data_IF_977776840338
#
_entry.id   IF_977776840338
#
_cell.length_a   1.000
_cell.length_b   1.000
_cell.length_c   1.000
_cell.angle_alpha   90.00
_cell.angle_beta   90.00
_cell.angle_gamma   90.00
#
_symmetry.space_group_name_H-M   'P 1'
#
loop_
_entity.id
_entity.type
_entity.pdbx_description
1 polymer ?
#
# COMPACT_ATOMS: atom_id res chain seq x y z
N UNK A 1 -6.69 15.61 -55.63
CA UNK A 1 -7.89 14.94 -55.98
C UNK A 1 -8.71 15.05 -54.59
N UNK A 2 -9.50 15.44 -54.41
CA UNK A 2 -10.73 15.99 -53.57
C UNK A 2 -11.42 14.52 -53.60
N UNK A 3 -11.54 14.39 -51.99
CA UNK A 3 -12.53 13.74 -51.23
C UNK A 3 -13.43 14.21 -50.17
N UNK A 4 -14.15 14.84 -51.04
CA UNK A 4 -15.67 14.60 -49.35
C UNK A 4 -16.23 13.53 -48.89
N UNK A 5 -16.37 13.75 -47.73
CA UNK A 5 -17.32 12.84 -47.23
C UNK A 5 -17.87 14.15 -45.97
N UNK A 6 -19.12 14.17 -46.65
CA UNK A 6 -20.80 14.35 -45.56
C UNK A 6 -20.48 14.12 -44.05
N UNK A 7 -21.40 15.17 -43.52
CA UNK A 7 -21.99 14.94 -42.41
C UNK A 7 -23.36 14.83 -43.05
N UNK A 8 -23.43 13.90 -42.02
CA UNK A 8 -25.65 13.12 -42.05
C UNK A 8 -26.25 13.04 -40.47
N UNK A 9 -26.86 14.40 -40.21
CA UNK A 9 -27.76 14.23 -38.86
C UNK A 9 -29.08 13.89 -39.48
N UNK A 10 -29.74 12.72 -38.32
CA UNK A 10 -30.92 12.26 -38.70
C UNK A 10 -31.44 12.04 -37.35
N UNK A 11 -32.82 12.66 -37.04
CA UNK A 11 -33.63 12.89 -36.00
C UNK A 11 -34.72 11.63 -35.48
N UNK A 12 -34.70 11.69 -33.88
CA UNK A 12 -35.86 11.03 -33.42
C UNK A 12 -36.70 10.02 -33.30
N UNK A 13 -36.64 9.23 -32.65
CA UNK A 13 -38.30 8.60 -32.94
C UNK A 13 -38.10 8.23 -31.35
N UNK A 14 -39.05 8.41 -30.40
CA UNK A 14 -40.19 8.35 -29.52
C UNK A 14 -41.19 7.42 -29.23
N UNK A 15 -40.72 5.79 -28.72
CA UNK A 15 -42.07 5.31 -28.39
C UNK A 15 -42.79 4.79 -26.69
N UNK A 16 -43.26 5.15 -26.22
CA UNK A 16 -43.98 4.83 -24.96
C UNK A 16 -44.71 3.70 -25.24
N UNK A 17 -44.92 3.27 -24.24
CA UNK A 17 -45.65 1.47 -24.08
C UNK A 17 -45.85 1.64 -22.76
N UNK A 18 -47.41 2.19 -22.11
CA UNK A 18 -47.80 1.67 -20.97
C UNK A 18 -48.22 0.10 -20.91
N UNK A 19 -48.48 -0.50 -20.18
CA UNK A 19 -49.45 -1.66 -19.57
C UNK A 19 -49.45 -1.79 -18.07
N UNK A 20 -50.97 -1.19 -18.19
CA UNK A 20 -51.74 -1.53 -16.45
C UNK A 20 -52.15 -3.10 -16.32
N UNK A 21 -52.09 -4.01 -15.49
CA UNK A 21 -53.03 -5.09 -15.03
C UNK A 21 -53.55 -4.65 -13.85
N UNK A 22 -54.51 -4.51 -13.70
CA UNK A 22 -55.97 -4.80 -12.62
C UNK A 22 -55.77 -6.05 -11.86
N UNK A 23 -55.75 -6.08 -10.48
CA UNK A 23 -56.18 -7.29 -9.79
C UNK A 23 -56.98 -6.65 -8.69
N UNK A 24 -58.16 -7.36 -8.21
CA UNK A 24 -59.32 -6.94 -7.38
C UNK A 24 -58.72 -7.60 -6.18
N UNK A 25 -59.59 -6.85 -4.93
CA UNK A 25 -60.00 -6.96 -3.65
C UNK A 25 -59.95 -8.21 -3.06
N UNK A 26 -59.35 -8.99 -2.01
CA UNK A 26 -59.91 -9.28 -1.02
C UNK A 26 -59.76 -8.81 0.32
N UNK A 27 -60.63 -8.52 0.83
CA UNK A 27 -60.22 -8.14 2.56
C UNK A 27 -61.19 -9.68 3.29
N UNK A 28 -60.06 -10.19 4.13
CA UNK A 28 -60.52 -10.55 5.40
C UNK A 28 -60.00 -10.85 6.82
N UNK A 29 -60.75 -10.05 7.34
CA UNK A 29 -61.11 -10.54 8.85
C UNK A 29 -59.61 -10.25 9.96
N UNK A 30 -59.58 -9.59 10.83
CA UNK A 30 -59.24 -9.65 12.57
C UNK A 30 -59.22 -10.78 12.98
N UNK A 31 -57.91 -10.90 13.60
CA UNK A 31 -58.14 -11.46 15.27
C UNK A 31 -57.23 -10.78 15.49
N UNK A 32 -57.55 -10.18 16.48
CA UNK A 32 -56.80 -9.61 17.85
C UNK A 32 -56.26 -10.42 18.51
N UNK A 33 -55.22 -10.53 18.96
CA UNK A 33 -54.63 -12.07 19.66
C UNK A 33 -52.74 -12.06 20.27
N UNK A 34 -52.78 -11.00 21.30
CA UNK A 34 -51.97 -11.04 22.69
C UNK A 34 -50.76 -10.24 22.15
N UNK A 35 -50.37 -9.31 22.94
CA UNK A 35 -49.31 -8.43 22.98
C UNK A 35 -47.56 -9.23 24.12
N UNK A 36 -47.51 -10.34 23.25
CA UNK A 36 -45.70 -10.71 23.96
C UNK A 36 -44.95 -10.18 23.23
N UNK A 37 -44.57 -9.05 24.54
CA UNK A 37 -43.11 -8.31 23.74
C UNK A 37 -41.97 -9.32 23.85
N UNK A 38 -41.71 -10.00 22.53
CA UNK A 38 -40.31 -10.28 22.44
C UNK A 38 -40.10 -9.67 21.33
N UNK A 39 -39.02 -8.88 21.41
CA UNK A 39 -37.97 -7.99 20.81
C UNK A 39 -37.37 -9.58 19.83
N UNK A 40 -37.57 -8.60 18.12
CA UNK A 40 -36.84 -9.76 17.85
C UNK A 40 -35.35 -9.45 18.15
N UNK A 41 -34.88 -10.34 17.98
CA UNK A 41 -33.14 -10.44 18.88
C UNK A 41 -32.81 -10.20 17.30
N UNK A 42 -31.80 -8.59 17.44
CA UNK A 42 -31.25 -8.05 16.33
C UNK A 42 -30.13 -8.96 15.74
N UNK A 43 -30.05 -10.11 14.47
CA UNK A 43 -29.55 -10.68 14.14
C UNK A 43 -28.33 -9.45 13.96
N UNK A 44 -27.17 -10.51 14.51
CA UNK A 44 -26.01 -9.88 14.60
C UNK A 44 -25.59 -9.73 12.74
N UNK A 45 -26.39 -8.68 12.06
CA UNK A 45 -25.77 -8.52 10.57
C UNK A 45 -24.47 -7.78 10.48
N UNK A 46 -23.43 -8.28 10.02
CA UNK A 46 -22.04 -8.04 10.43
C UNK A 46 -21.99 -7.15 9.33
N UNK A 47 -22.23 -5.15 10.03
CA UNK A 47 -21.57 -4.31 8.83
C UNK A 47 -21.39 -4.81 7.57
N UNK A 48 -21.57 -4.26 6.17
CA UNK A 48 -21.23 -4.61 5.25
C UNK A 48 -19.01 -4.58 4.98
N UNK A 49 -18.65 -3.45 5.70
CA UNK A 49 -17.23 -3.18 6.29
C UNK A 49 -16.82 -5.06 6.66
N UNK A 50 -17.18 -5.23 7.60
CA UNK A 50 -17.01 -6.22 9.05
C UNK A 50 -17.15 -7.45 7.45
N UNK A 51 -17.85 -7.85 7.01
CA UNK A 51 -17.97 -8.49 5.83
C UNK A 51 -16.74 -8.68 4.63
N UNK A 52 -16.79 -7.80 4.15
CA UNK A 52 -15.46 -7.74 3.57
C UNK A 52 -14.11 -7.82 4.22
N UNK A 53 -14.38 -7.48 5.33
CA UNK A 53 -12.42 -7.84 5.65
C UNK A 53 -12.73 -9.36 6.12
N UNK A 54 -13.15 -10.14 6.31
CA UNK A 54 -14.03 -11.18 6.71
C UNK A 54 -13.57 -12.28 4.98
N UNK A 55 -14.19 -11.50 4.21
CA UNK A 55 -13.70 -12.23 2.87
C UNK A 55 -12.63 -11.85 2.02
N UNK A 56 -11.58 -10.54 2.68
CA UNK A 56 -10.31 -10.82 2.08
C UNK A 56 -9.49 -11.69 2.85
N UNK A 57 -9.77 -11.72 4.33
CA UNK A 57 -8.82 -12.42 5.32
C UNK A 57 -9.00 -14.26 4.57
N UNK A 58 -9.86 -14.60 4.24
CA UNK A 58 -10.24 -16.33 3.88
C UNK A 58 -10.09 -16.12 2.36
N UNK A 59 -10.03 -14.88 1.65
CA UNK A 59 -9.61 -15.43 0.12
C UNK A 59 -8.01 -15.61 0.24
N UNK A 60 -7.47 -14.87 1.50
CA UNK A 60 -5.80 -14.79 1.27
C UNK A 60 -5.59 -16.25 1.92
N UNK A 61 -6.05 -16.67 3.02
CA UNK A 61 -6.18 -18.11 3.98
C UNK A 61 -5.44 -18.95 3.15
N UNK A 62 -4.53 -19.90 3.49
CA UNK A 62 -4.05 -20.73 2.60
C UNK A 62 -3.34 -20.84 0.90
N UNK A 63 -4.04 -19.48 0.55
CA UNK A 63 -3.50 -19.02 -0.69
C UNK A 63 -2.55 -19.13 -1.43
N UNK A 64 -2.15 -19.24 -2.86
CA UNK A 64 -0.81 -19.17 -3.61
C UNK A 64 -0.03 -18.00 -3.66
N UNK A 65 -1.06 -16.63 -3.27
CA UNK A 65 -0.69 -15.17 -3.10
C UNK A 65 -0.43 -15.33 -1.38
N UNK A 66 -0.64 -16.04 -0.50
CA UNK A 66 -0.58 -15.35 0.78
C UNK A 66 0.86 -16.82 0.63
N UNK A 67 1.28 -17.62 0.12
CA UNK A 67 2.34 -18.53 0.53
C UNK A 67 3.56 -17.82 -0.41
N UNK A 68 3.35 -17.08 -1.49
CA UNK A 68 4.27 -16.24 -2.47
C UNK A 68 5.07 -15.23 -1.23
N UNK A 69 3.77 -14.35 -0.43
CA UNK A 69 4.06 -13.33 0.22
C UNK A 69 5.12 -13.64 1.27
N UNK A 70 4.73 -14.84 1.79
CA UNK A 70 5.71 -15.40 3.14
C UNK A 70 6.82 -16.10 2.70
N UNK A 71 7.18 -16.39 1.38
CA UNK A 71 8.53 -16.55 0.69
C UNK A 71 9.17 -15.57 0.29
N UNK A 72 8.62 -14.42 -0.23
CA UNK A 72 9.64 -13.69 -0.97
C UNK A 72 9.88 -12.50 0.16
N UNK A 73 11.06 -11.89 -0.88
CA UNK A 73 11.81 -10.72 -0.35
C UNK A 73 10.70 -9.63 -0.15
N UNK A 74 10.07 -8.81 0.23
CA UNK A 74 9.64 -7.62 -0.24
C UNK A 74 9.98 -6.71 1.29
N UNK A 75 10.90 -5.33 0.56
CA UNK A 75 11.11 -4.21 1.32
C UNK A 75 10.11 -3.60 2.13
N UNK A 76 9.99 -3.54 3.15
CA UNK A 76 9.12 -2.69 4.46
C UNK A 76 9.88 -1.30 4.28
N UNK A 77 11.20 -0.70 3.83
CA UNK A 77 12.05 0.21 4.29
C UNK A 77 12.56 0.82 3.25
N UNK A 78 13.37 2.15 3.44
CA UNK A 78 14.35 2.79 2.23
C UNK A 78 15.28 1.74 1.84
N UNK A 79 15.04 1.77 0.68
CA UNK A 79 15.75 0.91 -0.02
C UNK A 79 17.65 1.39 0.23
N UNK A 80 17.79 2.71 0.43
CA UNK A 80 18.94 3.48 0.17
C UNK A 80 18.56 4.09 1.90
N UNK A 81 20.45 3.85 2.29
CA UNK A 81 20.48 4.41 3.20
C UNK A 81 21.51 5.79 3.46
N UNK A 82 21.15 6.89 4.27
CA UNK A 82 22.54 8.18 3.74
C UNK A 82 24.05 7.51 4.67
N UNK A 83 24.69 8.33 4.60
CA UNK A 83 25.90 7.78 5.46
C UNK A 83 25.46 7.97 7.03
N UNK A 84 26.15 7.10 7.68
CA UNK A 84 26.11 7.58 9.10
C UNK A 84 26.76 8.38 9.33
N UNK A 85 26.13 9.30 10.36
CA UNK A 85 26.32 10.68 10.97
C UNK A 85 25.57 11.74 10.77
N UNK A 86 24.98 11.34 9.31
CA UNK A 86 24.13 12.44 8.86
C UNK A 86 24.70 12.73 7.85
N UNK A 87 23.83 14.31 7.25
CA UNK A 87 24.39 14.66 6.06
C UNK A 87 25.02 15.97 6.28
N UNK A 88 26.14 16.17 5.79
CA UNK A 88 27.24 17.41 6.49
C UNK A 88 26.45 18.99 6.06
N UNK A 89 25.46 19.09 5.15
CA UNK A 89 24.45 19.92 4.79
C UNK A 89 23.25 19.87 4.86
N UNK A 90 22.00 21.12 4.47
CA UNK A 90 20.56 21.10 4.16
C UNK A 90 20.89 20.80 2.37
N UNK A 91 22.15 21.00 1.76
CA UNK A 91 22.48 20.75 0.22
C UNK A 91 22.46 19.24 -0.07
N UNK A 92 23.21 18.90 1.12
CA UNK A 92 23.12 17.07 0.25
C UNK A 92 21.77 16.33 1.38
N UNK A 93 21.56 17.02 2.00
CA UNK A 93 20.04 16.29 2.28
C UNK A 93 18.98 16.69 1.41
N UNK A 94 18.80 17.50 0.32
CA UNK A 94 18.07 17.97 -0.30
C UNK A 94 18.62 16.60 -1.50
N UNK A 95 19.91 17.03 -2.00
CA UNK A 95 20.43 15.85 -3.08
C UNK A 95 20.08 14.89 -3.03
N UNK A 96 20.30 14.11 -1.42
CA UNK A 96 19.73 12.86 -1.48
C UNK A 96 18.02 12.23 -1.88
N UNK A 97 17.55 13.59 -0.93
CA UNK A 97 15.90 13.49 -1.06
C UNK A 97 15.28 13.48 -2.72
N UNK A 98 15.93 14.14 -3.35
CA UNK A 98 15.88 14.74 -4.73
C UNK A 98 17.06 13.50 -5.95
N UNK A 99 17.33 13.09 -4.94
CA UNK A 99 18.18 11.64 -5.81
C UNK A 99 19.21 12.11 -6.44
N UNK A 100 19.88 13.49 -6.78
CA UNK A 100 20.35 13.80 -7.46
C UNK A 100 21.91 13.47 -7.35
N UNK A 101 22.95 12.91 -8.27
CA UNK A 101 24.43 12.10 -7.65
C UNK A 101 24.81 12.32 -9.19
N UNK A 102 26.24 13.02 -8.77
CA UNK A 102 27.20 13.00 -10.16
C UNK A 102 28.14 11.47 -9.72
N UNK A 103 28.46 10.94 -10.60
CA UNK A 103 29.37 9.54 -10.44
C UNK A 103 30.75 10.76 -11.36
N UNK A 104 32.24 10.18 -10.39
CA UNK A 104 33.15 11.07 -10.31
C UNK A 104 34.53 9.71 -10.06
N UNK A 105 34.05 8.34 -10.92
CA UNK A 105 35.04 7.59 -10.27
C UNK A 105 34.45 6.44 -11.33
N UNK A 106 35.14 4.84 -10.67
CA UNK A 106 34.81 3.69 -11.98
C UNK A 106 34.11 2.85 -10.87
N UNK A 107 32.65 2.37 -11.24
CA UNK A 107 32.48 1.40 -10.23
C UNK A 107 32.63 0.15 -10.82
N UNK A 108 32.41 -0.96 -9.68
CA UNK A 108 33.35 -1.95 -10.10
C UNK A 108 32.26 -3.20 -10.96
N UNK A 109 32.66 -3.56 -12.31
CA UNK A 109 31.97 -4.59 -12.91
C UNK A 109 32.39 -6.15 -11.92
N UNK A 110 30.58 -6.30 -11.87
CA UNK A 110 30.60 -7.33 -10.65
C UNK A 110 30.63 -8.66 -11.19
N UNK A 111 30.95 -9.76 -11.41
CA UNK A 111 31.21 -11.25 -11.50
C UNK A 111 29.93 -11.94 -10.65
N UNK A 112 29.45 -11.24 -9.68
CA UNK A 112 28.91 -12.38 -8.69
C UNK A 112 27.60 -12.16 -9.33
N UNK A 113 26.49 -13.35 -9.54
CA UNK A 113 25.34 -13.33 -10.37
C UNK A 113 24.52 -13.49 -9.37
N UNK A 114 24.44 -13.36 -7.56
CA UNK A 114 22.88 -14.48 -6.48
C UNK A 114 24.02 -13.62 -5.10
N UNK A 115 22.81 -12.90 -4.59
CA UNK A 115 22.68 -12.53 -3.83
C UNK A 115 21.78 -12.60 -2.53
N UNK A 116 22.08 -12.70 -1.19
CA UNK A 116 21.62 -13.48 -0.34
C UNK A 116 20.47 -12.59 0.33
N UNK A 117 19.78 -12.64 0.63
CA UNK A 117 18.69 -12.19 1.94
C UNK A 117 18.35 -13.00 2.89
N UNK A 118 18.86 -12.66 3.94
CA UNK A 118 18.63 -13.49 5.80
C UNK A 118 17.94 -12.69 6.79
N UNK A 119 17.00 -13.53 6.93
CA UNK A 119 16.51 -12.69 8.27
C UNK A 119 16.89 -13.10 9.65
N UNK A 120 16.77 -12.37 10.08
CA UNK A 120 16.93 -12.61 11.97
C UNK A 120 15.99 -13.75 12.47
N UNK A 121 15.00 -13.78 12.32
CA UNK A 121 13.96 -14.84 12.51
C UNK A 121 14.51 -16.11 11.85
N UNK A 122 15.65 -16.34 11.03
CA UNK A 122 15.95 -17.43 10.44
C UNK A 122 15.73 -17.53 8.99
N UNK A 123 15.97 -18.46 8.09
CA UNK A 123 16.16 -18.74 7.02
C UNK A 123 16.73 -17.56 5.80
N UNK A 124 16.95 -17.84 4.50
CA UNK A 124 16.81 -17.00 3.87
C UNK A 124 16.72 -17.38 2.28
N UNK A 125 16.60 -16.31 1.26
CA UNK A 125 16.16 -16.41 0.02
C UNK A 125 17.79 -15.76 -0.80
N UNK A 126 17.91 -16.61 -1.96
CA UNK A 126 18.53 -16.05 -3.21
C UNK A 126 17.98 -15.29 -3.97
N UNK A 127 18.71 -14.60 -4.92
CA UNK A 127 17.88 -13.48 -5.85
C UNK A 127 19.18 -13.03 -6.75
N UNK A 128 19.03 -12.56 -7.77
CA UNK A 128 19.95 -12.07 -8.73
C UNK A 128 20.41 -10.94 -8.12
N UNK A 129 21.74 -10.78 -7.98
CA UNK A 129 22.31 -9.65 -7.96
C UNK A 129 22.29 -8.48 -8.92
N UNK A 130 21.62 -7.33 -8.64
CA UNK A 130 22.43 -6.09 -9.12
C UNK A 130 23.74 -5.91 -8.67
N UNK A 131 24.49 -5.19 -10.18
CA UNK A 131 25.86 -5.03 -10.32
C UNK A 131 25.79 -3.40 -10.38
N UNK A 132 26.96 -2.88 -9.77
CA UNK A 132 27.43 -1.78 -9.06
C UNK A 132 26.45 -0.45 -10.17
N UNK A 133 26.67 -0.49 -11.60
CA UNK A 133 25.97 0.23 -12.22
C UNK A 133 24.70 0.32 -12.25
N UNK A 134 23.89 -0.64 -12.47
CA UNK A 134 22.96 -1.10 -12.57
C UNK A 134 21.72 -0.57 -11.04
N UNK A 135 22.80 -0.96 -9.95
CA UNK A 135 22.41 -0.20 -8.51
C UNK A 135 22.58 1.16 -8.42
N UNK A 136 23.55 1.85 -9.30
CA UNK A 136 23.76 3.65 -9.75
C UNK A 136 22.83 3.99 -10.34
N UNK A 137 22.32 3.57 -11.14
CA UNK A 137 21.18 3.97 -12.31
C UNK A 137 19.72 4.13 -11.53
N UNK A 138 19.51 3.19 -10.45
CA UNK A 138 18.26 2.95 -9.89
C UNK A 138 18.43 4.19 -8.76
N UNK A 139 19.69 4.69 -8.35
CA UNK A 139 20.13 5.43 -7.27
C UNK A 139 19.47 7.24 -7.14
N UNK A 140 20.30 7.08 -8.69
CA UNK A 140 20.13 8.11 -9.95
C UNK A 140 19.07 8.21 -10.95
N UNK A 141 18.20 8.02 -10.78
CA UNK A 141 17.05 6.99 -11.90
C UNK A 141 16.50 8.52 -12.75
N UNK A 142 16.20 9.74 -12.43
CA UNK A 142 16.29 10.95 -12.77
C UNK A 142 16.96 11.63 -13.64
N UNK A 143 18.48 10.83 -13.27
CA UNK A 143 19.39 11.34 -14.47
C UNK A 143 19.81 13.01 -13.53
N UNK A 144 19.68 13.21 -12.33
CA UNK A 144 20.01 14.63 -11.64
C UNK A 144 21.31 14.71 -11.72
N UNK A 145 21.62 15.96 -12.62
CA UNK A 145 22.86 15.95 -12.09
C UNK A 145 23.65 17.52 -11.79
N UNK A 146 22.83 18.20 -11.54
CA UNK A 146 22.44 19.73 -11.06
C UNK A 146 22.62 20.03 -9.43
N UNK A 147 22.99 20.97 -9.41
CA UNK A 147 23.05 21.61 -8.11
C UNK A 147 21.46 21.77 -7.05
N UNK A 148 21.78 21.29 -5.79
CA UNK A 148 23.06 20.68 -5.42
C UNK A 148 22.96 19.41 -5.65
N UNK A 149 24.12 18.33 -5.71
CA UNK A 149 24.22 16.92 -5.42
C UNK A 149 24.98 16.32 -4.62
N UNK A 150 25.06 14.64 -4.59
CA UNK A 150 26.09 14.09 -3.95
C UNK A 150 27.09 13.90 -5.34
N UNK A 151 28.20 13.79 -4.56
CA UNK A 151 29.83 13.18 -5.91
C UNK A 151 29.67 11.74 -5.27
N UNK A 152 29.56 10.55 -5.96
CA UNK A 152 30.06 9.22 -6.24
C UNK A 152 31.47 8.81 -6.66
N UNK A 153 32.41 8.76 -5.91
CA UNK A 153 33.79 8.19 -6.25
C UNK A 153 34.05 6.79 -6.65
N UNK A 154 33.05 5.53 -5.90
CA UNK A 154 33.37 4.36 -6.18
C UNK A 154 32.16 3.30 -5.16
N UNK A 155 32.34 2.44 -5.11
CA UNK A 155 31.53 1.17 -4.53
C UNK A 155 32.41 -0.18 -4.07
N UNK A 156 31.63 -0.87 -3.55
CA UNK A 156 32.27 -1.78 -2.84
C UNK A 156 30.56 -2.52 -2.41
N UNK A 157 30.43 -3.95 -2.79
CA UNK A 157 29.81 -5.06 -2.04
C UNK A 157 30.00 -4.98 -0.75
N UNK A 158 28.97 -4.74 -0.03
CA UNK A 158 28.73 -5.01 1.42
C UNK A 158 27.24 -5.63 1.91
N UNK A 159 26.81 -5.15 2.77
CA UNK A 159 25.39 -5.60 3.44
C UNK A 159 24.76 -4.23 4.10
N UNK A 160 23.44 -4.55 4.33
CA UNK A 160 22.66 -3.28 4.67
C UNK A 160 21.50 -4.05 5.29
N UNK A 161 20.82 -4.10 7.03
CA UNK A 161 20.26 -4.39 7.39
C UNK A 161 18.62 -3.43 6.74
N UNK A 162 17.41 -4.16 6.73
CA UNK A 162 16.61 -3.37 6.26
C UNK A 162 15.01 -4.05 6.46
N UNK A 163 13.81 -3.23 7.09
CA UNK A 163 12.76 -4.02 7.15
C UNK A 163 11.84 -4.42 6.05
N UNK A 164 11.65 -5.71 6.12
CA UNK A 164 10.73 -6.46 5.18
C UNK A 164 9.72 -7.38 5.63
N UNK A 165 8.82 -7.69 4.52
CA UNK A 165 7.44 -8.37 4.86
C UNK A 165 7.75 -9.22 5.96
N UNK A 166 8.66 -9.81 6.42
CA UNK A 166 9.00 -10.91 7.56
C UNK A 166 9.98 -10.45 8.56
N UNK A 167 9.62 -9.48 8.55
CA UNK A 167 10.61 -8.63 9.44
C UNK A 167 12.28 -8.12 8.83
N UNK A 168 12.84 -8.08 10.22
CA UNK A 168 14.26 -7.23 9.53
C UNK A 168 14.86 -8.74 8.88
N UNK A 169 15.85 -8.25 7.89
CA UNK A 169 16.82 -8.84 7.26
C UNK A 169 18.11 -8.18 7.10
N UNK A 170 19.63 -8.87 6.68
CA UNK A 170 20.35 -8.57 6.50
C UNK A 170 20.84 -8.91 4.67
N UNK A 171 20.81 -7.98 3.52
CA UNK A 171 20.43 -7.98 2.50
C UNK A 171 21.91 -7.55 1.89
N UNK A 172 22.37 -7.73 0.53
CA UNK A 172 23.11 -7.17 -0.43
C UNK A 172 23.16 -5.74 -0.66
N UNK A 173 24.18 -4.93 -0.54
CA UNK A 173 24.19 -3.50 -0.67
C UNK A 173 25.73 -3.19 -1.63
N UNK A 174 25.05 -2.38 -2.17
CA UNK A 174 25.96 -1.09 -2.84
C UNK A 174 26.77 -0.45 -1.68
N UNK A 175 27.99 -0.23 -1.26
CA UNK A 175 28.58 1.10 -0.53
C UNK A 175 28.91 2.20 -1.19
N UNK A 176 28.33 2.70 -1.62
CA UNK A 176 28.78 4.00 -2.67
C UNK A 176 29.35 5.33 -1.72
N UNK A 177 30.90 5.44 -2.08
CA UNK A 177 31.76 6.29 -1.35
C UNK A 177 31.00 7.67 -1.99
N UNK A 178 31.06 8.22 -0.72
CA UNK A 178 30.78 10.03 -1.13
C UNK A 178 31.80 11.09 -0.95
N UNK A 179 32.62 11.88 -1.88
CA UNK A 179 33.50 12.86 -1.65
C UNK A 179 32.69 13.54 -0.37
N UNK A 180 34.15 13.80 0.63
CA UNK A 180 33.99 14.28 1.95
C UNK A 180 33.28 13.45 3.13
N UNK A 181 32.58 12.33 2.32
CA UNK A 181 32.19 11.44 3.37
C UNK A 181 32.92 10.84 3.67
N UNK A 182 33.08 9.65 5.56
CA UNK A 182 33.95 8.83 5.96
C UNK A 182 32.87 7.43 5.73
N UNK A 183 31.76 7.25 5.97
CA UNK A 183 30.45 6.44 6.06
C UNK A 183 29.87 6.50 4.59
N UNK A 184 29.63 5.36 3.90
CA UNK A 184 28.93 5.11 2.83
C UNK A 184 27.35 5.15 3.09
N UNK A 185 26.83 5.79 1.70
CA UNK A 185 26.07 5.74 0.99
C UNK A 185 25.54 4.31 1.16
N UNK A 186 24.40 3.49 1.74
CA UNK A 186 24.30 1.86 1.21
C UNK A 186 22.84 2.01 0.36
N UNK A 187 22.56 0.82 -0.40
CA UNK A 187 21.70 0.94 -1.54
C UNK A 187 22.07 -0.74 -2.18
N UNK A 188 20.60 -1.09 -1.38
CA UNK A 188 20.34 -2.59 -1.91
C UNK A 188 20.65 -2.74 -3.05
N UNK A 189 21.46 -4.03 -3.01
CA UNK A 189 21.73 -4.92 -4.66
C UNK A 189 20.89 -5.69 -5.21
N UNK A 190 19.43 -5.92 -4.79
CA UNK A 190 18.71 -6.67 -5.26
C UNK A 190 17.41 -6.19 -5.88
N UNK A 191 16.51 -6.44 -6.38
CA UNK A 191 15.31 -6.73 -6.96
C UNK A 191 14.18 -7.07 -5.40
N UNK A 192 13.18 -6.34 -5.75
CA UNK A 192 12.46 -7.14 -4.88
C UNK A 192 11.59 -8.40 -5.44
N UNK A 193 10.95 -9.42 -4.78
CA UNK A 193 10.60 -10.68 -5.11
C UNK A 193 9.20 -9.88 -6.01
N UNK A 194 9.00 -10.85 -7.30
CA UNK A 194 7.54 -10.40 -8.07
C UNK A 194 5.94 -10.64 -7.37
N UNK A 195 5.74 -9.47 -7.17
CA UNK A 195 3.98 -9.75 -6.05
C UNK A 195 3.40 -10.27 -6.85
N UNK A 196 2.76 -11.72 -5.77
CA UNK A 196 1.74 -12.20 -6.13
C UNK A 196 0.67 -11.37 -6.52
N UNK A 197 -0.08 -12.26 -7.08
CA UNK A 197 -1.92 -11.84 -7.97
C UNK A 197 -2.88 -11.87 -6.42
N UNK A 198 -3.23 -11.24 -6.43
CA UNK A 198 -4.46 -10.78 -5.15
C UNK A 198 -5.31 -12.27 -5.43
N UNK A 199 -5.64 -12.93 -4.16
CA UNK A 199 -6.69 -14.09 -4.62
C UNK A 199 -8.06 -13.20 -4.79
N UNK A 200 -8.31 -12.17 -4.38
CA UNK A 200 -9.57 -11.18 -4.15
C UNK A 200 -9.51 -9.45 -4.78
N UNK A 201 -10.44 -9.01 -5.66
CA UNK A 201 -10.07 -8.10 -6.57
C UNK A 201 -10.41 -7.11 -5.56
N UNK A 202 -10.20 -5.54 -5.74
CA UNK A 202 -11.02 -4.37 -5.03
C UNK A 202 -12.10 -4.24 -5.10
N UNK A 203 -13.19 -3.45 -4.10
CA UNK A 203 -14.43 -2.96 -4.32
C UNK A 203 -15.04 -2.21 -5.50
N UNK A 204 -13.69 -1.42 -6.18
CA UNK A 204 -14.02 -0.47 -7.27
C UNK A 204 -15.07 0.47 -6.36
N UNK A 205 -15.71 1.18 -7.48
CA UNK A 205 -16.56 2.70 -6.96
C UNK A 205 -17.87 2.08 -6.68
N UNK A 206 -17.88 0.92 -6.13
CA UNK A 206 -19.41 0.31 -5.11
C UNK A 206 -19.38 1.89 -3.81
N UNK A 207 -20.89 1.80 -3.35
CA UNK A 207 -21.10 3.14 -2.10
C UNK A 207 -20.67 2.43 -0.85
N UNK A 208 -19.30 1.50 -0.71
CA UNK A 208 -18.97 1.82 0.32
C UNK A 208 -17.99 2.46 1.24
N UNK A 209 -18.42 3.08 2.57
CA UNK A 209 -17.48 4.09 3.47
C UNK A 209 -16.53 3.39 3.66
N UNK A 210 -15.59 2.47 2.59
CA UNK A 210 -14.68 1.60 2.77
C UNK A 210 -12.90 2.88 1.91
N UNK A 211 -12.26 3.20 2.71
CA UNK A 211 -11.38 3.96 1.62
C UNK A 211 -10.39 2.82 1.41
N UNK A 212 -9.41 2.93 0.84
CA UNK A 212 -7.75 2.51 0.40
C UNK A 212 -7.19 2.96 1.41
N UNK A 213 -6.22 2.07 2.15
CA UNK A 213 -4.88 2.58 2.86
C UNK A 213 -4.09 3.33 2.34
N UNK A 214 -3.77 4.21 1.92
CA UNK A 214 -2.29 4.74 1.24
C UNK A 214 -1.48 4.06 1.20
N UNK A 215 -0.54 3.75 2.76
CA UNK A 215 0.32 3.04 2.93
C UNK A 215 0.79 2.79 4.68
N UNK A 216 1.04 1.82 4.88
CA UNK A 216 1.65 1.47 5.80
C UNK A 216 3.15 2.52 6.41
N UNK A 217 2.81 3.08 7.47
CA UNK A 217 3.98 3.69 8.03
C UNK A 217 5.34 3.55 9.24
N UNK A 218 4.60 2.31 10.17
CA UNK A 218 5.45 2.15 10.98
C UNK A 218 4.82 0.84 11.83
N UNK A 219 5.65 -0.45 12.34
CA UNK A 219 4.85 -1.15 12.59
C UNK A 219 6.17 -1.03 14.18
N UNK A 220 5.47 -0.91 15.61
CA UNK A 220 6.32 -1.32 16.65
C UNK A 220 7.01 -2.53 16.89
N UNK A 221 8.06 -1.72 17.52
CA UNK A 221 9.28 -2.82 17.78
C UNK A 221 8.89 -4.40 18.73
N UNK A 222 7.48 -4.49 19.41
CA UNK A 222 7.25 -5.16 20.08
C UNK A 222 6.03 -5.95 18.74
N UNK A 223 6.04 -5.12 17.61
CA UNK A 223 4.74 -5.52 16.62
C UNK A 223 3.21 -5.73 16.87
N UNK A 224 2.87 -5.02 17.90
CA UNK A 224 1.44 -4.95 18.70
C UNK A 224 0.74 -3.30 17.82
N UNK A 225 1.17 -2.79 17.77
CA UNK A 225 0.53 -1.30 17.08
C UNK A 225 1.15 -1.57 15.67
N UNK A 226 0.45 -0.77 14.49
CA UNK A 226 0.13 -0.37 13.34
C UNK A 226 0.27 0.67 12.85
N UNK A 227 1.38 1.28 12.55
CA UNK A 227 0.54 3.18 12.06
C UNK A 227 0.48 2.92 10.72
N UNK A 228 -0.67 3.35 9.95
CA UNK A 228 -0.63 3.53 8.51
C UNK A 228 -1.21 4.75 8.66
N UNK A 229 -0.43 5.68 7.66
CA UNK A 229 -1.80 6.55 6.59
C UNK A 229 -3.01 6.28 6.25
N UNK A 230 -4.15 7.05 6.30
CA UNK A 230 -5.38 6.97 6.55
C UNK A 230 -6.19 8.39 5.82
N UNK A 231 -7.00 7.88 4.78
CA UNK A 231 -7.59 9.03 3.50
C UNK A 231 -8.84 9.50 4.42
N UNK A 232 -9.15 11.15 4.34
CA UNK A 232 -10.66 11.32 4.67
C UNK A 232 -11.21 13.07 4.08
N UNK A 233 -12.20 13.25 4.32
CA UNK A 233 -12.21 14.54 3.76
C UNK A 233 -12.15 15.92 4.28
N UNK A 234 -11.98 17.04 4.05
CA UNK A 234 -11.77 17.82 4.93
C UNK A 234 -13.18 18.27 5.82
N UNK A 235 -14.17 17.62 5.55
CA UNK A 235 -15.13 17.83 6.36
C UNK A 235 -15.80 16.76 7.12
N UNK A 236 -15.07 15.41 7.05
CA UNK A 236 -15.28 14.50 7.90
C UNK A 236 -14.75 14.94 9.06
N UNK A 237 -14.84 13.99 10.58
CA UNK A 237 -14.26 14.03 11.71
C UNK A 237 -12.96 12.97 11.57
N UNK A 238 -11.98 13.05 10.31
CA UNK A 238 -11.26 12.24 10.19
C UNK A 238 -11.55 10.41 9.94
N UNK A 239 -10.14 9.81 9.54
CA UNK A 239 -10.15 8.59 9.31
C UNK A 239 -10.21 7.79 10.37
N UNK A 240 -11.53 6.30 10.15
CA UNK A 240 -11.11 5.32 11.95
C UNK A 240 -10.19 4.09 11.13
N UNK A 241 -9.46 3.35 11.51
CA UNK A 241 -8.80 2.14 10.96
C UNK A 241 -9.25 0.89 11.87
N UNK A 242 -9.75 0.18 11.68
CA UNK A 242 -10.45 -1.22 12.26
C UNK A 242 -9.46 -2.45 12.24
N UNK A 243 -9.12 -3.15 12.51
CA UNK A 243 -8.37 -4.13 12.72
C UNK A 243 -9.08 -5.95 12.31
N UNK A 244 -9.17 -6.28 11.29
CA UNK A 244 -9.78 -8.13 11.85
C UNK A 244 -8.54 -8.64 11.90
N UNK A 245 -8.28 -9.35 13.06
CA UNK A 245 -6.96 -10.37 12.89
C UNK A 245 -7.18 -12.00 12.99
N UNK A 246 -6.83 -12.62 12.10
CA UNK A 246 -6.96 -13.75 11.78
C UNK A 246 -5.24 -14.50 12.41
N UNK A 247 -5.17 -16.20 12.32
CA UNK A 247 -3.84 -16.85 12.45
C UNK A 247 -2.89 -16.09 11.44
N UNK A 248 -3.12 -15.82 10.02
CA UNK A 248 -2.37 -15.66 9.38
C UNK A 248 -2.64 -14.36 8.95
N UNK A 249 -3.19 -12.82 9.18
CA UNK A 249 -3.55 -11.68 8.47
C UNK A 249 -3.97 -11.32 9.28
N UNK A 250 -3.78 -9.78 9.36
CA UNK A 250 -4.30 -8.51 10.13
C UNK A 250 -4.85 -8.00 8.83
N UNK A 251 -6.73 -7.26 8.74
CA UNK A 251 -6.95 -7.17 7.44
C UNK A 251 -7.58 -5.47 8.18
N UNK A 252 -6.87 -4.73 7.57
CA UNK A 252 -7.64 -3.12 8.17
C UNK A 252 -8.85 -2.70 7.13
N UNK A 253 -9.23 -2.29 7.83
CA UNK A 253 -10.48 -1.42 7.33
C UNK A 253 -10.33 -0.45 7.71
N UNK A 254 -10.11 0.53 6.39
CA UNK A 254 -10.79 2.12 6.73
C UNK A 254 -11.92 2.90 6.34
N UNK A 255 -12.54 3.52 7.23
CA UNK A 255 -13.74 4.13 7.47
C UNK A 255 -13.51 5.57 7.52
N UNK A 256 -14.25 6.68 6.88
CA UNK A 256 -14.24 7.86 7.73
C UNK A 256 -15.30 8.33 8.38
N UNK A 257 -15.55 9.02 9.28
CA UNK A 257 -16.64 9.51 10.26
C UNK A 257 -17.20 10.47 10.08
N UNK A 258 -18.68 9.90 9.88
CA UNK A 258 -19.94 10.80 9.07
C UNK A 258 -19.28 12.33 10.15
N UNK A 259 -18.70 13.41 9.36
CA UNK A 259 -18.72 14.44 10.37
C UNK A 259 -20.06 15.30 10.70
N UNK A 260 -19.97 16.33 11.39
CA UNK A 260 -21.36 16.77 11.95
C UNK A 260 -21.05 18.18 10.62
N UNK A 261 -21.32 17.67 9.79
CA UNK A 261 -21.61 18.19 8.40
C UNK A 261 -22.73 19.50 8.69
N UNK A 262 -23.13 20.44 8.38
CA UNK A 262 -24.00 21.41 8.30
C UNK A 262 -24.98 20.77 7.24
N UNK A 263 -25.56 20.30 6.70
CA UNK A 263 -26.13 19.76 5.34
C UNK A 263 -26.52 21.23 4.65
N UNK A 264 -26.62 22.54 5.08
CA UNK A 264 -26.73 23.29 4.30
C UNK A 264 -25.48 24.54 3.92
N UNK A 265 -24.10 24.31 4.16
CA UNK A 265 -22.66 24.09 3.82
C UNK A 265 -22.19 22.96 2.99
N UNK A 266 -21.58 24.04 1.62
CA UNK A 266 -21.00 23.32 0.71
C UNK A 266 -19.56 22.90 1.24
N UNK A 267 -19.00 21.04 1.34
CA UNK A 267 -17.79 20.55 1.39
C UNK A 267 -17.25 20.80 -0.10
N UNK A 268 -15.68 21.39 0.71
CA UNK A 268 -14.74 21.36 0.01
C UNK A 268 -14.05 19.97 -0.60
N UNK A 269 -13.88 19.71 -1.56
CA UNK A 269 -13.69 18.41 -2.68
C UNK A 269 -11.81 18.00 -2.29
N UNK A 270 -11.51 18.02 -0.25
CA UNK A 270 -10.12 18.17 -0.37
C UNK A 270 -9.84 16.85 -0.14
N UNK A 271 -9.23 15.87 0.09
CA UNK A 271 -8.69 14.41 0.26
C UNK A 271 -7.87 15.06 1.53
N UNK A 272 -7.33 14.35 2.75
CA UNK A 272 -6.43 14.81 3.42
C UNK A 272 -5.98 13.31 4.07
N UNK A 273 -4.49 13.40 4.49
CA UNK A 273 -4.14 12.43 5.14
C UNK A 273 -3.63 12.44 6.39
N UNK A 274 -4.15 11.49 7.03
CA UNK A 274 -4.23 11.04 8.92
C UNK A 274 -3.42 10.06 9.23
N UNK A 275 -1.85 10.32 10.15
CA UNK A 275 -1.66 8.75 10.41
C UNK A 275 -2.86 8.16 11.87
N UNK A 276 -3.08 7.11 11.74
CA UNK A 276 -3.92 6.37 12.66
C UNK A 276 -2.99 5.49 12.86
N UNK A 277 -3.11 4.56 14.21
CA UNK A 277 -2.61 3.94 15.35
C UNK A 277 -3.70 2.97 15.30
N UNK A 278 -3.40 1.72 14.75
CA UNK A 278 -4.26 0.42 14.93
C UNK A 278 -3.08 -0.64 16.13
N UNK A 279 -3.87 -0.63 17.22
CA UNK A 279 -3.31 -1.77 18.34
C UNK A 279 -3.93 -3.30 17.94
N UNK A 280 -3.20 -3.90 17.94
CA UNK A 280 -3.56 -5.30 17.70
C UNK A 280 -3.67 -6.22 18.68
N UNK A 281 -4.33 -7.06 19.07
CA UNK A 281 -4.49 -8.10 20.16
C UNK A 281 -3.16 -9.01 20.47
N UNK A 282 -2.50 -9.65 18.91
CA UNK A 282 -1.51 -10.02 19.20
C UNK A 282 -0.13 -9.26 18.60
N UNK A 283 1.05 -9.38 18.24
CA UNK A 283 2.31 -8.98 17.28
C UNK A 283 2.04 -9.50 15.90
N UNK A 284 2.13 -8.64 15.11
CA UNK A 284 1.72 -8.84 13.69
C UNK A 284 2.92 -10.08 13.37
N UNK A 285 4.40 -9.93 13.58
CA UNK A 285 4.83 -11.24 13.02
C UNK A 285 5.07 -11.35 11.80
N UNK A 286 5.03 -12.56 10.94
CA UNK A 286 4.79 -13.03 9.92
C UNK A 286 3.85 -12.71 9.62
N UNK A 287 2.43 -12.66 9.76
CA UNK A 287 1.18 -12.63 9.41
C UNK A 287 0.91 -11.28 8.37
N UNK A 288 -0.01 -11.52 7.39
CA UNK A 288 -0.02 -10.22 5.92
C UNK A 288 -1.06 -9.66 6.83
N UNK A 289 -0.40 -8.18 6.68
CA UNK A 289 -1.04 -6.88 6.65
C UNK A 289 -1.59 -6.56 5.58
N UNK A 290 -2.83 -6.47 5.26
CA UNK A 290 -3.92 -6.49 4.15
C UNK A 290 -4.80 -5.35 4.04
N UNK A 291 -5.51 -4.91 3.20
CA UNK A 291 -6.31 -3.64 3.24
C UNK A 291 -7.36 -4.37 2.46
N UNK A 292 -8.56 -4.00 3.46
CA UNK A 292 -9.85 -4.66 2.99
C UNK A 292 -10.62 -3.55 1.50
N UNK A 293 -10.27 -2.99 1.73
CA UNK A 293 -10.42 -2.04 0.40
C UNK A 293 -9.94 -2.59 -1.06
N UNK A 294 -8.79 -2.88 -0.96
CA UNK A 294 -7.73 -3.04 -2.20
C UNK A 294 -7.35 -4.31 -2.09
N UNK A 295 -7.93 -5.55 -1.04
CA UNK A 295 -7.68 -7.12 -0.84
C UNK A 295 -6.57 -7.10 -1.20
N UNK A 296 -5.68 -6.55 -1.27
CA UNK A 296 -3.97 -6.78 -1.22
C UNK A 296 -3.56 -5.82 -0.05
N UNK A 297 -2.04 -6.73 0.44
CA UNK A 297 -0.89 -6.22 1.14
C UNK A 297 -1.09 -4.47 1.28
N UNK A 298 -0.84 -4.04 2.29
CA UNK A 298 -0.78 -2.31 2.48
C UNK A 298 0.67 -2.46 2.15
N UNK A 299 0.50 -1.42 0.94
CA UNK A 299 1.92 -0.82 0.60
C UNK A 299 2.86 -0.29 1.55
N UNK A 300 3.88 -0.03 1.72
CA UNK A 300 5.18 0.23 2.42
C UNK A 300 5.46 2.02 1.72
N UNK A 301 5.62 2.98 2.70
CA UNK A 301 7.21 3.76 2.43
C UNK A 301 6.22 5.23 2.11
N UNK A 302 7.35 6.22 2.54
CA UNK A 302 7.18 7.93 1.57
C UNK A 302 7.56 7.49 0.27
N UNK A 303 6.59 8.12 -0.75
CA UNK A 303 6.88 8.40 -2.46
C UNK A 303 8.43 8.61 -3.13
N UNK A 304 9.34 7.73 -2.64
CA UNK A 304 10.82 8.53 -2.75
C UNK A 304 11.55 6.88 -3.46
N UNK A 305 10.80 5.96 -3.32
CA UNK A 305 11.28 4.87 -4.26
C UNK A 305 10.37 3.50 -4.20
N UNK A 306 9.92 2.60 -4.92
CA UNK A 306 9.31 1.84 -4.77
C UNK A 306 9.39 0.86 -4.25
N UNK A 307 8.78 0.90 -2.87
CA UNK A 307 7.69 -0.39 -2.43
C UNK A 307 7.34 -1.31 -4.06
N UNK A 308 7.37 -2.86 -3.71
CA UNK A 308 6.82 -2.86 -4.83
C UNK A 308 5.34 -2.59 -4.94
N UNK A 309 5.21 -2.08 -6.14
CA UNK A 309 3.94 -1.22 -6.49
C UNK A 309 2.77 -2.31 -7.07
N UNK A 310 1.95 -2.28 -6.53
CA UNK A 310 0.72 -2.99 -6.77
C UNK A 310 0.32 -2.37 -8.16
N UNK A 311 0.61 -2.92 -8.77
CA UNK A 311 -0.11 -2.73 -10.71
C UNK A 311 -1.44 -3.16 -10.15
#
# INVERSE_FOLDING_TARGET
MRTHTTRTTTRRTLVLALTTALFAVGCGSEKAGDIGTTKPRARDTSSPSAGRAQQVADAWDGSKAAKAWLKGYFPMGDAAQPPAGGFHSKDDKTAYEERSYVLRGELPATATEEGKVQWEGGGSLTLPLLDARQTYSALNRYGNSGDPHLTVTGAKLGGMTIATSRGPATVPAWLFTLEGYDEPLRRVALRPSKLPKSPIGELGESPTELMPIPRLVDVSGDGQTVTVLANHGACDDGPRVKALETGGSVVLTATVDDGKQDPDLPCADIMLEKKVRVELDRPLGDRILLDAYMGRPVPYGEGNWASPSWS
#
